data_IF_470072195750
#
_entry.id   IF_470072195750
#
_cell.length_a   1.000
_cell.length_b   1.000
_cell.length_c   1.000
_cell.angle_alpha   90.00
_cell.angle_beta   90.00
_cell.angle_gamma   90.00
#
_symmetry.space_group_name_H-M   'P 1'
#
loop_
_entity.id
_entity.type
_entity.pdbx_description
1 polymer ?
#
# COMPACT_ATOMS: atom_id res chain seq x y z
N UNK A 1 8.16 -33.06 46.94
CA UNK A 1 6.84 -33.43 46.01
C UNK A 1 6.16 -32.25 45.45
N UNK A 2 6.39 -30.98 46.53
CA UNK A 2 5.63 -29.84 46.05
C UNK A 2 6.01 -28.93 44.80
N UNK A 3 7.66 -29.30 45.05
CA UNK A 3 8.60 -28.38 43.93
C UNK A 3 8.68 -29.19 42.61
N UNK A 4 7.82 -30.18 42.31
CA UNK A 4 8.07 -30.79 41.21
C UNK A 4 6.85 -29.84 40.32
N UNK A 5 5.45 -29.78 40.95
CA UNK A 5 4.36 -29.70 40.39
C UNK A 5 4.41 -28.10 40.41
N UNK A 6 5.04 -27.22 41.20
CA UNK A 6 5.21 -25.86 40.67
C UNK A 6 6.45 -25.40 39.74
N UNK A 7 7.97 -26.26 39.42
CA UNK A 7 8.22 -26.37 38.29
C UNK A 7 7.67 -26.84 37.13
N UNK A 8 6.14 -27.74 36.94
CA UNK A 8 5.58 -28.11 35.98
C UNK A 8 4.45 -26.75 35.20
N UNK A 9 4.05 -26.28 36.14
CA UNK A 9 3.57 -25.19 36.44
C UNK A 9 3.73 -23.62 35.47
N UNK A 10 5.14 -23.39 35.86
CA UNK A 10 5.96 -22.14 35.52
C UNK A 10 6.17 -22.82 33.92
N UNK A 11 6.91 -24.03 33.85
CA UNK A 11 6.94 -24.51 32.27
C UNK A 11 5.96 -24.09 31.46
N UNK A 12 4.56 -24.48 31.76
CA UNK A 12 3.38 -24.39 31.55
C UNK A 12 2.79 -23.09 31.16
N UNK A 13 2.91 -22.32 31.68
CA UNK A 13 2.72 -20.75 31.91
C UNK A 13 3.35 -19.95 31.07
N UNK A 14 4.79 -20.68 31.36
CA UNK A 14 6.08 -19.58 30.16
C UNK A 14 5.34 -20.69 28.58
N UNK A 15 4.97 -21.69 28.32
CA UNK A 15 5.20 -22.28 26.98
C UNK A 15 3.66 -21.91 26.49
N UNK A 16 2.77 -21.19 27.46
CA UNK A 16 1.56 -20.11 26.97
C UNK A 16 1.74 -19.06 26.51
N UNK A 17 2.54 -18.55 26.96
CA UNK A 17 3.06 -17.13 26.87
C UNK A 17 4.02 -17.29 25.75
N UNK A 18 4.62 -18.21 25.51
CA UNK A 18 5.64 -18.31 24.30
C UNK A 18 5.08 -18.77 23.03
N UNK A 19 3.64 -19.41 22.56
CA UNK A 19 2.60 -19.47 21.63
C UNK A 19 2.14 -18.48 21.76
N UNK A 20 1.71 -17.19 22.45
CA UNK A 20 1.15 -15.76 22.39
C UNK A 20 1.96 -14.90 21.34
N UNK A 21 3.00 -14.89 21.31
CA UNK A 21 4.07 -14.58 20.36
C UNK A 21 4.10 -14.51 18.97
N UNK A 22 3.30 -13.47 18.34
CA UNK A 22 3.11 -12.56 16.61
C UNK A 22 2.73 -14.18 15.52
N UNK A 23 1.71 -14.21 15.66
CA UNK A 23 0.90 -14.24 14.11
C UNK A 23 1.40 -12.30 13.54
N UNK A 24 2.40 -12.17 13.44
CA UNK A 24 1.99 -10.50 12.50
C UNK A 24 1.71 -11.30 11.12
N UNK A 25 0.01 -11.35 11.39
CA UNK A 25 -0.61 -11.61 10.25
C UNK A 25 0.20 -10.87 9.36
N UNK A 26 -0.13 -10.52 8.06
CA UNK A 26 0.73 -9.66 7.20
C UNK A 26 -0.91 -9.19 6.54
N UNK A 27 -1.46 -8.42 7.65
CA UNK A 27 -2.66 -7.07 7.53
C UNK A 27 -2.63 -6.37 6.38
N UNK A 28 -3.35 -7.09 5.39
CA UNK A 28 -3.75 -5.74 4.00
C UNK A 28 -4.28 -5.01 4.48
N UNK A 29 -4.24 -4.09 5.36
CA UNK A 29 -5.43 -2.76 5.09
C UNK A 29 -5.50 -2.15 3.60
N UNK A 30 -6.51 -2.42 3.31
CA UNK A 30 -7.26 -1.35 2.38
C UNK A 30 -8.63 -0.48 2.40
N UNK A 31 -8.23 0.85 1.54
CA UNK A 31 -9.42 1.51 1.62
C UNK A 31 -9.60 1.45 -0.29
N UNK A 32 -10.80 1.08 0.13
CA UNK A 32 -11.36 1.28 -1.25
C UNK A 32 -12.98 0.63 -1.77
N UNK A 33 -13.55 0.86 -2.75
CA UNK A 33 -15.22 0.43 -3.01
C UNK A 33 -15.22 -0.87 -2.04
N UNK A 34 -16.20 -1.59 -2.15
CA UNK A 34 -16.85 -2.89 -1.60
C UNK A 34 -16.89 -3.89 -2.86
N UNK A 35 -17.05 -3.48 -4.27
CA UNK A 35 -17.03 -4.02 -5.50
C UNK A 35 -15.47 -3.73 -6.36
N UNK A 36 -14.39 -3.41 -5.64
CA UNK A 36 -13.21 -3.40 -5.66
C UNK A 36 -12.56 -4.50 -6.49
N UNK A 37 -12.24 -4.61 -7.90
CA UNK A 37 -11.58 -5.48 -8.53
C UNK A 37 -10.13 -6.42 -7.90
N UNK A 38 -9.84 -5.99 -7.49
CA UNK A 38 -8.44 -6.47 -6.28
C UNK A 38 -8.56 -6.60 -4.90
N UNK A 39 -9.82 -5.71 -4.03
CA UNK A 39 -10.50 -6.27 -3.31
C UNK A 39 -11.13 -7.40 -3.43
N UNK A 40 -12.28 -7.72 -4.17
CA UNK A 40 -12.87 -9.05 -4.52
C UNK A 40 -12.07 -10.06 -4.49
N UNK A 41 -11.08 -9.74 -5.49
CA UNK A 41 -9.80 -11.30 -5.92
C UNK A 41 -9.27 -11.38 -4.33
N UNK A 42 -9.15 -10.59 -3.96
CA UNK A 42 -8.34 -10.69 -2.56
C UNK A 42 -8.86 -11.89 -1.70
N UNK A 43 -9.95 -11.64 -1.33
CA UNK A 43 -11.40 -12.19 -0.84
C UNK A 43 -11.64 -13.14 -0.98
N UNK A 44 -11.85 -13.46 -2.14
CA UNK A 44 -12.41 -14.50 -3.21
C UNK A 44 -10.81 -16.12 -3.37
N UNK A 45 -10.11 -15.72 -3.36
CA UNK A 45 -8.40 -15.99 -3.03
C UNK A 45 -8.01 -16.67 -1.49
N UNK A 46 -9.17 -16.61 -0.37
CA UNK A 46 -8.58 -16.35 0.88
C UNK A 46 -7.48 -15.68 1.56
N UNK A 47 -7.45 -14.39 0.34
CA UNK A 47 -6.14 -13.61 1.15
C UNK A 47 -6.28 -12.31 2.25
N UNK A 48 -6.07 -12.90 3.57
CA UNK A 48 -6.49 -11.84 4.64
C UNK A 48 -6.10 -10.60 4.15
N UNK A 49 -7.25 -9.89 4.81
CA UNK A 49 -7.16 -8.34 3.78
C UNK A 49 -8.08 -7.41 4.82
N UNK A 50 -8.54 -6.86 5.29
CA UNK A 50 -9.07 -5.56 6.14
C UNK A 50 -9.44 -4.18 5.09
N UNK A 51 -10.65 -4.56 4.60
CA UNK A 51 -10.79 -3.26 3.99
C UNK A 51 -11.29 -2.18 5.07
N UNK A 52 -11.96 -1.14 4.72
CA UNK A 52 -11.97 0.48 5.12
C UNK A 52 -12.89 0.58 3.77
N UNK A 53 -13.75 1.76 4.29
CA UNK A 53 -14.37 2.43 3.43
C UNK A 53 -13.99 3.78 3.01
N UNK A 54 -12.82 4.95 3.81
CA UNK A 54 -11.63 5.90 3.41
C UNK A 54 -10.37 5.64 3.74
N UNK A 55 -9.71 6.18 3.09
CA UNK A 55 -8.59 6.52 3.75
C UNK A 55 -8.16 6.87 5.20
N UNK A 56 -8.53 7.44 5.93
CA UNK A 56 -8.48 7.95 7.32
C UNK A 56 -8.51 7.20 8.14
N UNK A 57 -9.94 5.66 7.85
CA UNK A 57 -10.39 4.75 8.73
C UNK A 57 -9.30 3.77 8.32
N UNK A 58 -8.92 3.43 7.35
CA UNK A 58 -8.04 2.29 6.73
C UNK A 58 -6.17 2.72 7.93
N UNK A 59 -5.88 4.23 7.80
CA UNK A 59 -4.70 4.44 8.58
C UNK A 59 -5.13 4.70 10.04
N UNK A 60 -5.78 4.82 10.34
CA UNK A 60 -6.86 5.31 11.94
C UNK A 60 -6.11 3.58 12.26
N UNK A 61 -6.78 2.83 11.74
CA UNK A 61 -6.90 1.15 12.25
C UNK A 61 -5.36 0.09 11.80
N UNK A 62 -5.09 0.50 10.99
CA UNK A 62 -3.46 0.28 10.31
C UNK A 62 -2.76 -0.04 11.31
N UNK A 63 -2.00 -1.42 11.75
CA UNK A 63 -1.23 -1.50 13.04
C UNK A 63 -0.07 -0.55 12.66
N UNK A 64 0.95 -0.38 13.30
CA UNK A 64 2.39 0.41 13.52
C UNK A 64 3.08 -0.66 12.54
N UNK A 65 3.78 0.08 11.26
CA UNK A 65 5.21 -0.25 10.84
C UNK A 65 4.15 -1.23 9.63
N UNK A 66 3.06 -1.67 8.97
CA UNK A 66 2.21 -2.10 8.33
C UNK A 66 2.17 -1.14 7.08
N UNK A 67 1.08 -2.36 6.36
CA UNK A 67 1.04 -1.63 4.82
C UNK A 67 -0.40 -0.85 4.50
N UNK A 68 -0.74 -0.46 4.14
CA UNK A 68 -2.12 0.88 3.81
C UNK A 68 -2.04 0.99 2.36
N UNK A 69 -2.90 0.38 1.45
CA UNK A 69 -3.02 0.53 -0.02
C UNK A 69 -4.39 1.21 -0.01
N UNK A 70 -4.26 2.34 -0.61
CA UNK A 70 -5.41 3.43 -1.12
C UNK A 70 -5.77 3.45 -2.12
N UNK A 71 -7.23 2.67 -2.72
CA UNK A 71 -7.30 2.91 -3.85
C UNK A 71 -8.15 3.29 -4.82
N UNK A 72 -8.27 3.91 -6.07
CA UNK A 72 -8.76 5.18 -6.50
C UNK A 72 -9.98 4.61 -7.08
N UNK A 73 -11.07 4.36 -6.16
CA UNK A 73 -12.33 4.13 -6.65
C UNK A 73 -12.65 5.02 -7.79
N UNK A 74 -12.50 6.16 -8.29
CA UNK A 74 -12.75 7.66 -8.63
C UNK A 74 -12.26 7.07 -10.11
N UNK A 75 -11.01 6.82 -10.49
CA UNK A 75 -9.84 6.67 -11.64
C UNK A 75 -11.41 6.51 -12.63
N UNK A 76 -10.42 7.14 -14.07
CA UNK A 76 -9.60 8.27 -13.90
C UNK A 76 -10.36 9.75 -13.71
N UNK A 77 -11.76 9.25 -13.65
CA UNK A 77 -12.47 10.71 -13.64
C UNK A 77 -12.48 11.60 -12.58
N UNK A 78 -12.14 10.78 -11.33
CA UNK A 78 -11.88 11.62 -9.65
C UNK A 78 -10.54 11.30 -9.39
N UNK A 79 -9.49 12.02 -8.79
CA UNK A 79 -8.38 11.63 -7.72
C UNK A 79 -8.64 11.72 -6.35
N UNK A 80 -8.15 10.81 -6.01
CA UNK A 80 -8.31 10.23 -4.64
C UNK A 80 -8.18 11.29 -3.44
N UNK A 81 -8.94 11.55 -3.05
CA UNK A 81 -9.44 12.80 -1.65
C UNK A 81 -8.28 11.99 -0.63
N UNK A 82 -7.22 13.09 -0.23
CA UNK A 82 -6.49 12.77 0.80
C UNK A 82 -5.67 14.15 1.22
N UNK A 83 -5.33 14.31 2.05
CA UNK A 83 -4.79 15.39 2.89
C UNK A 83 -3.49 15.56 3.77
N UNK A 84 -2.98 16.43 4.23
CA UNK A 84 -1.45 16.44 4.54
C UNK A 84 -1.85 15.81 6.48
N UNK A 85 -3.20 15.34 6.82
CA UNK A 85 -3.23 15.07 8.68
C UNK A 85 -3.09 13.64 7.90
N UNK A 86 -3.59 13.17 7.12
CA UNK A 86 -3.08 11.64 6.39
C UNK A 86 -1.81 11.21 6.57
N UNK A 87 -0.94 11.54 5.63
CA UNK A 87 0.07 11.58 6.03
C UNK A 87 1.14 11.70 7.01
N UNK A 88 0.68 12.71 7.83
CA UNK A 88 1.61 12.96 9.05
C UNK A 88 1.16 11.71 9.62
N UNK A 89 -0.42 11.53 10.14
CA UNK A 89 -0.53 10.50 10.78
C UNK A 89 -0.17 8.94 10.65
N UNK A 90 0.00 8.64 8.78
CA UNK A 90 0.62 6.95 8.51
C UNK A 90 2.11 7.42 8.92
N UNK A 91 3.23 8.57 8.70
CA UNK A 91 4.39 8.82 9.11
C UNK A 91 4.58 8.52 10.84
N UNK A 92 3.72 8.84 11.57
CA UNK A 92 3.71 8.67 12.78
C UNK A 92 3.56 6.80 13.25
N UNK A 93 2.83 6.71 12.62
CA UNK A 93 2.59 5.26 12.83
C UNK A 93 3.65 4.40 11.69
N UNK A 94 4.86 4.97 11.21
CA UNK A 94 5.56 4.26 10.41
C UNK A 94 5.20 3.30 8.94
N UNK A 95 3.84 3.69 8.92
CA UNK A 95 2.81 2.87 8.20
C UNK A 95 3.35 3.11 6.36
N UNK A 96 3.57 1.99 5.79
CA UNK A 96 3.82 2.39 4.42
C UNK A 96 2.88 2.30 3.56
N UNK A 97 2.72 2.98 2.67
CA UNK A 97 1.41 3.62 2.06
C UNK A 97 1.85 3.03 0.67
N UNK A 98 0.79 2.88 -0.37
CA UNK A 98 0.44 2.43 -1.54
C UNK A 98 -1.20 3.29 -1.77
N UNK A 99 -0.71 4.67 -2.27
CA UNK A 99 -1.72 5.68 -2.65
C UNK A 99 -2.36 5.80 -4.31
N UNK A 100 -2.90 5.46 -5.15
CA UNK A 100 -3.45 5.35 -6.21
C UNK A 100 -4.31 6.81 -6.73
N UNK A 101 -3.58 7.18 -7.81
CA UNK A 101 -4.41 8.93 -8.39
C UNK A 101 -4.57 10.05 -7.41
N UNK A 102 -3.62 10.04 -5.98
CA UNK A 102 -3.25 11.27 -4.85
C UNK A 102 -4.26 12.59 -5.70
N UNK A 103 -4.82 13.09 -4.64
CA UNK A 103 -5.37 14.54 -5.07
C UNK A 103 -4.17 15.25 -4.67
N UNK A 104 -3.41 15.12 -3.55
CA UNK A 104 -2.01 16.13 -3.03
C UNK A 104 -0.90 15.04 -2.56
N UNK A 105 0.27 15.54 -2.96
CA UNK A 105 1.67 15.02 -2.45
C UNK A 105 2.08 15.80 -1.67
N UNK A 106 2.22 15.96 0.07
CA UNK A 106 2.88 16.77 0.38
C UNK A 106 4.51 16.62 0.07
N UNK A 107 4.92 18.49 0.21
CA UNK A 107 5.88 18.78 -0.48
C UNK A 107 6.65 18.07 -1.97
N UNK A 108 5.72 18.10 -3.04
CA UNK A 108 5.52 17.76 -4.23
C UNK A 108 4.78 18.66 -4.95
N UNK A 109 5.46 19.12 -5.92
CA UNK A 109 4.39 19.77 -7.06
C UNK A 109 3.67 19.23 -7.91
N UNK A 110 2.69 18.84 -7.87
CA UNK A 110 1.44 18.04 -8.69
C UNK A 110 0.66 18.94 -9.64
N UNK A 111 1.11 18.69 -10.90
CA UNK A 111 0.29 19.04 -12.53
C UNK A 111 -1.44 18.62 -12.51
N UNK A 112 -2.10 19.44 -14.02
CA UNK A 112 -3.22 19.05 -13.65
C UNK A 112 -3.45 17.58 -14.60
N UNK A 113 -4.18 16.38 -14.16
CA UNK A 113 -4.52 15.22 -14.23
C UNK A 113 -5.03 15.23 -15.81
N UNK A 114 -3.96 14.19 -16.91
CA UNK A 114 -4.34 14.31 -17.85
C UNK A 114 -3.42 12.70 -18.83
N UNK A 115 -4.28 12.45 -20.08
CA UNK A 115 -3.92 10.76 -20.57
C UNK A 115 -2.30 11.32 -21.00
N UNK A 116 -1.95 9.85 -21.71
CA UNK A 116 -0.83 9.84 -22.30
C UNK A 116 -1.47 9.58 -23.83
N UNK A 117 -0.66 9.87 -24.90
CA UNK A 117 -1.03 10.25 -26.20
C UNK A 117 0.13 9.75 -27.23
N UNK A 118 1.35 10.03 -27.03
CA UNK A 118 2.76 9.38 -27.39
C UNK A 118 3.71 9.17 -26.59
N UNK A 119 3.21 9.33 -25.04
CA UNK A 119 3.97 8.75 -23.81
C UNK A 119 3.84 7.26 -23.71
N UNK A 120 4.68 6.96 -23.05
CA UNK A 120 4.60 5.36 -22.42
C UNK A 120 5.33 5.26 -21.09
N UNK A 121 4.91 3.76 -20.75
CA UNK A 121 5.52 3.83 -19.03
C UNK A 121 6.68 3.08 -19.41
N UNK A 122 7.71 3.72 -18.97
CA UNK A 122 9.44 2.91 -18.59
C UNK A 122 9.80 2.54 -17.83
N UNK A 123 10.37 1.66 -17.11
CA UNK A 123 10.80 1.65 -16.04
C UNK A 123 12.20 2.34 -16.11
N UNK A 124 12.16 3.07 -14.35
CA UNK A 124 13.34 3.95 -14.89
C UNK A 124 14.29 3.51 -13.65
N UNK A 125 14.10 2.87 -12.83
CA UNK A 125 14.79 1.89 -11.68
C UNK A 125 15.32 0.73 -11.32
N UNK A 126 15.76 0.27 -10.87
CA UNK A 126 16.08 -1.25 -10.24
C UNK A 126 14.93 -1.96 -9.74
N UNK A 127 14.01 -1.23 -8.80
CA UNK A 127 13.07 -1.68 -8.34
C UNK A 127 12.56 -3.21 -8.49
N UNK A 128 12.30 -3.19 -9.94
CA UNK A 128 11.83 -4.79 -10.86
C UNK A 128 12.48 -5.18 -11.07
N UNK A 129 14.11 -5.31 -10.95
CA UNK A 129 14.91 -6.22 -11.61
C UNK A 129 15.49 -7.43 -10.58
N UNK A 130 15.22 -9.09 -11.14
CA UNK A 130 15.86 -8.79 -12.73
C UNK A 130 14.56 -9.16 -13.71
N UNK A 131 13.47 -9.23 -12.91
CA UNK A 131 12.10 -9.80 -14.01
C UNK A 131 11.76 -8.88 -14.92
N UNK A 132 11.76 -7.52 -14.33
CA UNK A 132 11.80 -6.37 -15.88
C UNK A 132 13.03 -5.03 -15.29
N UNK A 133 14.13 -5.59 -15.86
CA UNK A 133 15.03 -4.42 -16.77
C UNK A 133 14.60 -3.29 -16.58
N UNK A 134 15.64 -2.20 -16.31
CA UNK A 134 15.82 -0.63 -16.63
C UNK A 134 15.14 -0.47 -18.36
N UNK A 135 14.68 0.65 -18.38
CA UNK A 135 14.47 1.13 -20.09
C UNK A 135 13.58 0.04 -20.49
N UNK A 136 13.15 -0.51 -19.43
CA UNK A 136 11.80 -1.34 -20.40
C UNK A 136 10.59 -0.87 -20.55
N UNK A 137 9.82 -0.59 -21.61
CA UNK A 137 9.19 0.44 -21.95
C UNK A 137 7.75 -1.03 -21.68
N UNK A 138 6.78 -0.62 -21.08
CA UNK A 138 5.69 -0.82 -20.72
C UNK A 138 4.43 -0.47 -21.26
N UNK A 139 3.14 -1.34 -21.92
CA UNK A 139 2.27 -0.62 -22.29
C UNK A 139 1.34 -0.29 -21.04
N UNK A 140 0.62 0.56 -20.80
CA UNK A 140 -0.61 0.88 -20.00
C UNK A 140 -1.61 1.69 -20.44
N UNK A 141 -2.72 0.87 -20.47
CA UNK A 141 -3.92 1.70 -21.86
C UNK A 141 -4.82 2.30 -21.14
N UNK A 142 -4.52 3.59 -21.68
CA UNK A 142 -5.18 4.34 -20.99
C UNK A 142 -4.95 5.02 -20.04
N UNK A 143 -3.76 5.13 -20.16
CA UNK A 143 -3.36 5.42 -18.83
C UNK A 143 -3.37 7.38 -18.60
N UNK A 144 -4.03 7.72 -17.40
CA UNK A 144 -4.10 9.06 -16.97
C UNK A 144 -3.49 9.33 -15.89
N UNK A 145 -2.21 10.45 -15.90
CA UNK A 145 -1.89 10.32 -14.60
C UNK A 145 -1.90 11.64 -13.91
N UNK A 146 -1.19 11.94 -13.42
CA UNK A 146 -1.37 13.23 -12.28
C UNK A 146 0.41 13.70 -12.29
N UNK A 147 0.69 14.52 -13.18
CA UNK A 147 2.41 14.80 -13.23
C UNK A 147 2.96 15.27 -12.13
N UNK A 148 3.91 14.94 -12.03
CA UNK A 148 4.55 15.14 -10.79
C UNK A 148 6.24 15.06 -10.69
N UNK A 149 6.82 15.87 -10.07
CA UNK A 149 8.08 16.08 -9.99
C UNK A 149 9.12 15.29 -9.15
N UNK A 150 9.40 13.84 -9.30
CA UNK A 150 10.11 13.08 -8.58
C UNK A 150 11.59 13.14 -8.80
N UNK A 151 12.08 12.72 -7.51
CA UNK A 151 13.75 12.80 -7.40
C UNK A 151 14.39 11.38 -8.35
N UNK A 152 13.71 10.45 -7.96
CA UNK A 152 13.88 9.15 -7.75
C UNK A 152 12.96 8.11 -8.29
N UNK A 153 11.99 8.36 -8.96
CA UNK A 153 10.96 7.64 -9.77
C UNK A 153 11.30 6.21 -10.60
N UNK A 154 10.26 5.27 -10.26
CA UNK A 154 10.95 3.66 -10.49
C UNK A 154 9.97 3.33 -11.92
N UNK A 155 8.79 4.51 -12.19
CA UNK A 155 8.08 4.51 -13.76
C UNK A 155 7.91 5.49 -13.85
N UNK A 156 8.22 5.92 -14.75
CA UNK A 156 7.92 6.82 -15.58
C UNK A 156 7.53 6.84 -16.73
N UNK A 157 6.27 8.00 -16.96
CA UNK A 157 5.28 8.73 -18.06
C UNK A 157 6.67 9.19 -18.97
N UNK A 158 7.28 9.16 -20.38
CA UNK A 158 8.19 9.24 -21.12
C UNK A 158 7.63 9.18 -22.71
N UNK A 159 8.22 10.30 -23.39
CA UNK A 159 8.27 10.27 -24.72
C UNK A 159 9.24 9.37 -25.40
N UNK A 160 8.90 8.31 -25.74
CA UNK A 160 10.34 7.58 -26.33
C UNK A 160 10.35 7.33 -28.46
N UNK A 161 11.18 8.26 -28.60
CA UNK A 161 11.51 8.11 -30.12
C UNK A 161 11.95 6.86 -31.26
#
# INVERSE_FOLDING_TARGET
MTNKFISIYIAFFFLMVLLGACSVGNDINISCAVDNDLYVTLKENNIDCIRYGTPDEAVNNAPEGTAVLILADGYPSKTTDIDSLLFKKAADKKLRLYIEYPSCLPGMKTGIPRGTHWERAVISSDAFAPEISKFRILAVHDCHFIPVEALNPDIVIARIA
#
